data_IF_162118828169
#
_entry.id   IF_162118828169
#
_cell.length_a   1.000
_cell.length_b   1.000
_cell.length_c   1.000
_cell.angle_alpha   90.00
_cell.angle_beta   90.00
_cell.angle_gamma   90.00
#
_symmetry.space_group_name_H-M   'P 1'
#
loop_
_entity.id
_entity.type
_entity.pdbx_description
1 polymer ?
#
# COMPACT_ATOMS: atom_id res chain seq x y z
N UNK A 1 4.38 -0.16 29.46
CA UNK A 1 3.80 0.98 28.25
C UNK A 1 2.57 1.06 27.72
N UNK A 2 1.64 1.65 28.28
CA UNK A 2 0.34 2.14 28.12
C UNK A 2 -0.10 2.61 26.60
N UNK A 3 -0.91 2.19 25.67
CA UNK A 3 -1.09 2.42 24.09
C UNK A 3 -2.32 3.29 24.78
N UNK A 4 -2.04 4.75 25.03
CA UNK A 4 -2.90 5.99 24.86
C UNK A 4 -4.49 5.97 23.75
N UNK A 5 -4.25 5.21 22.69
CA UNK A 5 -5.43 4.87 22.23
C UNK A 5 -4.95 3.65 21.11
N UNK A 6 -5.96 2.26 20.52
CA UNK A 6 -6.05 1.58 19.55
C UNK A 6 -6.78 1.94 18.65
N UNK A 7 -7.45 3.03 18.54
CA UNK A 7 -8.16 3.40 16.82
C UNK A 7 -6.68 3.90 15.84
N UNK A 8 -7.35 3.87 14.59
CA UNK A 8 -6.72 3.95 13.62
C UNK A 8 -6.21 5.31 13.57
N UNK A 9 -5.04 6.23 13.61
CA UNK A 9 -4.84 7.70 13.81
C UNK A 9 -5.08 8.21 12.29
N UNK A 10 -5.19 7.28 11.03
CA UNK A 10 -5.47 7.52 9.50
C UNK A 10 -6.66 7.39 9.65
N UNK A 11 -7.72 7.25 9.61
CA UNK A 11 -8.83 7.45 9.99
C UNK A 11 -9.84 7.96 11.03
N UNK A 12 -10.89 9.01 10.05
CA UNK A 12 -11.30 10.01 10.49
C UNK A 12 -12.61 9.16 11.29
N UNK A 13 -13.09 7.80 10.86
CA UNK A 13 -14.01 6.81 11.77
C UNK A 13 -13.85 6.31 12.97
N UNK A 14 -12.12 6.85 13.37
CA UNK A 14 -11.67 6.40 14.56
C UNK A 14 -12.09 5.18 15.23
N UNK A 15 -12.11 4.01 14.57
CA UNK A 15 -12.25 2.47 13.81
C UNK A 15 -10.88 1.82 14.82
N UNK A 16 -11.21 0.77 15.36
CA UNK A 16 -9.96 -0.13 16.19
C UNK A 16 -8.97 -0.30 14.99
N UNK A 17 -7.63 0.01 15.14
CA UNK A 17 -6.51 -0.43 14.29
C UNK A 17 -6.24 -1.72 14.18
N UNK A 18 -6.72 -2.60 12.90
CA UNK A 18 -5.93 -3.96 12.66
C UNK A 18 -5.45 -3.88 11.69
N UNK A 19 -4.84 -5.60 11.88
CA UNK A 19 -4.18 -5.17 10.17
C UNK A 19 -4.36 -4.97 8.90
N UNK A 20 -5.92 -5.79 9.51
CA UNK A 20 -6.87 -5.95 8.09
C UNK A 20 -7.86 -4.45 8.01
N UNK A 21 -7.42 -3.40 9.03
CA UNK A 21 -8.37 -2.00 8.85
C UNK A 21 -6.94 -1.17 8.15
N UNK A 22 -6.29 -0.91 8.99
CA UNK A 22 -4.84 -0.42 8.77
C UNK A 22 -4.22 -0.57 6.93
N UNK A 23 -4.40 -2.01 6.35
CA UNK A 23 -4.39 -1.84 5.21
C UNK A 23 -5.04 -2.24 4.03
N UNK A 24 -6.68 -2.59 4.48
CA UNK A 24 -7.38 -2.75 3.22
C UNK A 24 -8.54 -2.15 3.81
N UNK A 25 -8.65 -1.68 4.78
CA UNK A 25 -10.66 -1.00 5.15
C UNK A 25 -10.35 0.51 5.66
N UNK A 26 -8.98 1.11 5.68
CA UNK A 26 -9.12 2.54 6.32
C UNK A 26 -9.80 3.02 5.13
N UNK A 27 -10.20 4.31 4.93
CA UNK A 27 -10.81 5.39 3.64
C UNK A 27 -9.31 5.91 3.13
N UNK A 28 -8.48 5.89 3.98
CA UNK A 28 -7.00 6.32 3.70
C UNK A 28 -6.22 5.03 3.06
N UNK A 29 -6.48 4.48 3.23
CA UNK A 29 -5.61 3.28 2.83
C UNK A 29 -6.22 2.82 1.25
N UNK A 30 -7.35 2.69 1.06
CA UNK A 30 -8.07 2.59 0.15
C UNK A 30 -7.54 3.35 -1.18
N UNK A 31 -7.52 4.85 -0.81
CA UNK A 31 -7.44 5.71 -1.83
C UNK A 31 -5.95 5.54 -1.73
N UNK A 32 -4.74 5.01 -1.03
CA UNK A 32 -3.79 4.82 -1.72
C UNK A 32 -3.47 3.47 -2.54
N UNK A 33 -4.45 2.29 -2.36
CA UNK A 33 -4.50 1.49 -3.20
C UNK A 33 -4.99 1.97 -4.74
N UNK A 34 -6.16 2.74 -4.94
CA UNK A 34 -6.90 3.53 -5.65
C UNK A 34 -5.79 4.61 -6.60
N UNK A 35 -5.11 5.17 -6.03
CA UNK A 35 -3.70 5.66 -6.60
C UNK A 35 -2.71 5.27 -7.36
N UNK A 36 -2.99 3.82 -7.50
CA UNK A 36 -2.15 3.00 -8.19
C UNK A 36 -3.05 1.89 -9.20
N UNK A 37 -4.20 2.65 -9.60
CA UNK A 37 -5.23 2.11 -10.11
C UNK A 37 -5.84 0.77 -9.29
N UNK A 38 -5.72 0.33 -8.23
CA UNK A 38 -6.13 -0.94 -7.20
C UNK A 38 -7.23 -0.74 -6.49
N UNK A 39 -8.37 -1.31 -6.91
CA UNK A 39 -9.63 -1.36 -6.42
C UNK A 39 -10.22 -3.04 -5.89
N UNK A 40 -11.13 -2.53 -4.93
CA UNK A 40 -11.41 -4.34 -4.44
C UNK A 40 -12.52 -4.02 -3.05
N UNK A 41 -13.10 -4.68 -3.15
CA UNK A 41 -14.35 -4.76 -2.32
C UNK A 41 -13.71 -4.87 -0.54
N UNK A 42 -13.85 -3.92 0.25
CA UNK A 42 -13.13 -4.04 1.84
C UNK A 42 -14.17 -4.72 2.61
N UNK A 43 -15.47 -5.28 2.61
CA UNK A 43 -15.92 -6.17 2.95
C UNK A 43 -15.68 -7.77 3.32
N UNK A 44 -14.92 -8.01 2.39
CA UNK A 44 -14.27 -9.16 2.22
C UNK A 44 -13.07 -9.51 3.20
N UNK A 45 -12.58 -11.35 3.31
CA UNK A 45 -11.65 -11.87 4.09
C UNK A 45 -10.70 -10.95 3.46
N UNK A 46 -9.36 -10.76 3.75
CA UNK A 46 -8.33 -10.48 3.61
C UNK A 46 -7.78 -11.10 2.86
N UNK A 47 -7.59 -12.59 2.64
CA UNK A 47 -6.93 -13.47 1.54
C UNK A 47 -7.86 -13.32 0.41
N UNK A 48 -9.04 -13.10 0.54
CA UNK A 48 -10.12 -12.96 -0.81
C UNK A 48 -9.86 -11.80 -1.20
N UNK A 49 -9.71 -10.71 -0.70
CA UNK A 49 -9.20 -9.39 -1.05
C UNK A 49 -7.29 -9.27 -2.00
N UNK A 50 -6.55 -10.02 -1.32
CA UNK A 50 -5.61 -9.88 -2.04
C UNK A 50 -5.62 -11.09 -3.41
N UNK A 51 -6.38 -12.30 -2.92
CA UNK A 51 -6.52 -13.26 -4.31
C UNK A 51 -7.42 -12.45 -5.31
N UNK A 52 -8.33 -11.26 -4.87
CA UNK A 52 -8.77 -10.25 -5.99
C UNK A 52 -7.76 -9.59 -6.79
N UNK A 53 -6.86 -8.67 -5.79
CA UNK A 53 -5.80 -7.76 -6.13
C UNK A 53 -5.03 -9.14 -6.96
N UNK A 54 -4.33 -9.98 -7.10
CA UNK A 54 -3.70 -10.73 -7.66
C UNK A 54 -3.96 -11.31 -9.48
N UNK A 55 -5.86 -11.32 -8.95
CA UNK A 55 -6.80 -11.81 -9.95
C UNK A 55 -6.34 -10.96 -10.99
N UNK A 56 -6.87 -9.14 -10.34
CA UNK A 56 -6.92 -8.47 -11.69
C UNK A 56 -5.53 -7.96 -12.23
N UNK A 57 -4.45 -7.75 -11.36
CA UNK A 57 -2.80 -7.54 -11.55
C UNK A 57 -2.57 -8.06 -12.73
N UNK A 58 -3.03 -9.32 -13.28
CA UNK A 58 -1.94 -10.55 -13.50
C UNK A 58 -1.05 -10.26 -14.35
N UNK A 59 0.07 -9.58 -13.43
CA UNK A 59 1.48 -9.26 -13.31
C UNK A 59 2.09 -10.03 -13.20
N UNK A 60 3.45 -11.00 -13.24
CA UNK A 60 4.25 -12.19 -12.40
C UNK A 60 4.78 -11.32 -11.69
N UNK A 61 4.51 -9.91 -11.64
CA UNK A 61 4.95 -9.30 -10.05
C UNK A 61 4.34 -8.78 -9.10
N UNK A 62 2.86 -9.19 -9.05
CA UNK A 62 1.74 -8.52 -8.24
C UNK A 62 2.59 -8.45 -6.96
N UNK A 63 3.14 -9.74 -6.24
CA UNK A 63 3.75 -9.62 -4.66
C UNK A 63 4.42 -8.54 -4.05
N UNK A 64 5.42 -7.63 -5.49
CA UNK A 64 6.04 -6.65 -4.93
C UNK A 64 5.21 -5.54 -5.07
N UNK A 65 4.36 -5.50 -6.05
CA UNK A 65 3.15 -4.09 -5.71
C UNK A 65 2.53 -4.51 -4.67
N UNK A 66 2.14 -5.61 -4.08
CA UNK A 66 1.25 -5.75 -3.08
C UNK A 66 2.13 -5.10 -1.58
N UNK A 67 3.45 -5.91 -1.34
CA UNK A 67 4.52 -5.95 -0.49
C UNK A 67 4.35 -4.15 -0.02
N UNK A 68 5.49 -4.02 -1.75
CA UNK A 68 5.31 -2.38 -1.02
C UNK A 68 4.78 -0.93 -0.73
N UNK A 69 3.84 -1.73 -1.31
CA UNK A 69 2.00 -0.73 -1.12
C UNK A 69 1.62 -0.64 0.63
N UNK A 70 1.83 -1.92 0.93
CA UNK A 70 1.34 -2.45 2.23
C UNK A 70 2.65 -1.73 3.56
N UNK A 71 4.31 -1.44 2.89
CA UNK A 71 5.32 -1.44 3.55
C UNK A 71 4.85 0.38 3.29
N UNK A 72 4.72 0.91 2.10
CA UNK A 72 4.49 2.50 1.87
C UNK A 72 3.47 3.25 3.15
N UNK A 73 2.36 2.58 3.40
CA UNK A 73 1.47 2.72 4.03
C UNK A 73 1.58 2.32 5.60
N UNK A 74 2.74 1.47 5.83
CA UNK A 74 2.95 1.12 7.04
C UNK A 74 3.62 2.43 7.43
N UNK A 75 4.92 2.71 6.74
CA UNK A 75 6.29 3.91 6.92
C UNK A 75 5.12 5.13 7.20
N UNK A 76 3.76 5.52 6.48
CA UNK A 76 3.62 6.74 6.43
C UNK A 76 2.71 6.66 7.74
N UNK A 77 1.94 5.41 8.03
CA UNK A 77 1.67 5.67 9.40
C UNK A 77 2.33 5.69 10.95
N UNK A 78 3.57 5.03 10.51
CA UNK A 78 4.48 5.17 12.04
C UNK A 78 5.06 6.89 11.90
N UNK A 79 5.19 7.14 10.41
CA UNK A 79 5.78 9.12 10.11
C UNK A 79 5.13 9.77 11.04
N UNK A 80 3.68 9.28 10.84
CA UNK A 80 2.20 10.48 11.88
C UNK A 80 2.45 9.92 13.41
N UNK A 81 2.75 8.99 13.73
CA UNK A 81 2.54 8.65 14.83
C UNK A 81 3.97 9.26 15.44
N UNK A 82 5.04 8.83 15.36
CA UNK A 82 6.23 9.11 16.21
C UNK A 82 7.13 10.39 15.12
N UNK A 83 6.67 10.77 14.25
CA UNK A 83 7.40 12.21 13.57
C UNK A 83 6.23 13.27 13.43
N UNK A 84 4.88 13.01 13.54
CA UNK A 84 3.53 14.02 13.55
C UNK A 84 3.49 14.50 12.11
N UNK A 85 4.05 13.77 11.23
CA UNK A 85 4.19 13.97 9.79
C UNK A 85 2.82 13.38 9.21
N UNK A 86 2.06 14.80 8.40
CA UNK A 86 0.54 14.03 8.39
C UNK A 86 0.11 13.37 7.56
N UNK A 87 -0.57 12.44 7.47
CA UNK A 87 -0.90 11.23 6.45
C UNK A 87 -1.21 11.98 5.31
N UNK A 88 -0.07 11.58 3.76
CA UNK A 88 -0.91 12.41 2.69
C UNK A 88 -0.83 10.94 1.33
N UNK A 89 -1.74 11.01 0.60
CA UNK A 89 -1.78 10.02 -0.38
C UNK A 89 -0.60 9.75 -1.03
N UNK A 90 -0.11 11.40 -1.63
CA UNK A 90 0.76 11.41 -2.32
C UNK A 90 2.18 11.30 -1.95
N UNK A 91 2.39 11.17 -0.32
CA UNK A 91 4.14 10.59 0.01
C UNK A 91 3.80 9.17 -0.09
N UNK A 92 2.48 8.50 0.09
CA UNK A 92 2.34 7.20 0.18
C UNK A 92 2.77 6.63 -1.33
N UNK A 93 2.20 7.28 -1.82
CA UNK A 93 2.43 6.91 -3.40
C UNK A 93 3.79 7.12 -4.31
N UNK A 94 4.33 8.25 -3.51
CA UNK A 94 5.99 8.95 -4.00
C UNK A 94 6.33 7.39 -3.52
N UNK A 95 6.74 7.08 -2.27
CA UNK A 95 7.44 6.32 -1.74
C UNK A 95 7.38 5.34 -2.65
N UNK A 96 5.90 4.46 -2.78
CA UNK A 96 5.94 3.19 -3.08
C UNK A 96 6.36 3.19 -4.37
N UNK A 97 6.55 4.37 -5.34
CA UNK A 97 7.29 4.24 -6.94
C UNK A 97 8.56 4.38 -7.12
N UNK A 98 9.29 5.09 -5.36
CA UNK A 98 10.32 5.32 -5.60
C UNK A 98 11.37 3.66 -4.98
N UNK A 99 10.35 3.00 -3.80
CA UNK A 99 10.61 1.94 -3.70
C UNK A 99 10.51 0.77 -4.67
N UNK A 100 9.99 0.91 -5.28
CA UNK A 100 9.21 0.08 -6.53
C UNK A 100 10.28 -0.27 -7.42
N UNK A 101 10.99 1.17 -8.02
CA UNK A 101 12.09 1.56 -9.18
C UNK A 101 12.98 0.82 -8.78
N UNK A 102 13.37 0.99 -7.34
CA UNK A 102 14.64 0.16 -6.07
C UNK A 102 14.76 -1.41 -6.77
N UNK A 103 13.72 -1.78 -6.35
CA UNK A 103 13.61 -3.27 -6.68
C UNK A 103 13.32 -3.63 -7.73
N UNK A 104 13.05 -3.26 -8.74
CA UNK A 104 12.83 -3.60 -10.31
C UNK A 104 14.58 -3.00 -11.10
N UNK A 105 15.12 -2.28 -10.12
CA UNK A 105 16.38 -2.11 -10.78
C UNK A 105 17.96 -2.73 -9.88
N UNK A 106 17.25 -3.46 -8.51
CA UNK A 106 18.59 -3.77 -8.39
C UNK A 106 18.35 -5.55 -7.77
N UNK A 107 17.21 -5.76 -7.31
CA UNK A 107 16.42 -6.96 -6.98
C UNK A 107 15.83 -8.15 -7.68
N UNK A 108 15.27 -7.43 -8.99
CA UNK A 108 14.65 -8.64 -9.92
C UNK A 108 15.55 -8.60 -10.85
N UNK A 109 14.97 -10.01 -11.55
CA UNK A 109 16.07 -10.33 -12.59
C UNK A 109 15.67 -9.61 -14.08
N UNK A 110 17.14 -9.19 -14.84
CA UNK A 110 16.46 -8.47 -15.73
C UNK A 110 15.48 -8.53 -16.69
N UNK A 111 14.30 -10.11 -16.89
CA UNK A 111 13.90 -10.19 -17.97
C UNK A 111 12.44 -9.59 -17.25
N UNK A 112 12.45 -9.25 -15.99
CA UNK A 112 11.02 -8.40 -14.85
C UNK A 112 11.52 -7.16 -14.93
N UNK A 113 12.73 -6.39 -14.96
CA UNK A 113 13.04 -5.28 -14.73
C UNK A 113 12.15 -4.39 -15.84
N UNK A 114 12.36 -4.77 -16.82
CA UNK A 114 11.37 -3.87 -17.78
C UNK A 114 10.25 -3.86 -17.75
N UNK A 115 9.26 -5.07 -17.70
CA UNK A 115 8.22 -5.30 -17.24
C UNK A 115 7.53 -4.29 -16.07
N UNK A 116 8.29 -4.44 -15.33
CA UNK A 116 8.02 -3.37 -13.81
C UNK A 116 8.28 -1.81 -13.88
N UNK A 117 9.42 -1.86 -14.51
CA UNK A 117 9.72 -0.30 -15.07
C UNK A 117 8.66 0.25 -15.66
N UNK A 118 7.84 -0.22 -16.95
CA UNK A 118 6.89 -0.05 -17.80
C UNK A 118 5.55 -0.24 -16.73
N UNK A 119 5.48 -0.65 -16.52
CA UNK A 119 4.18 -0.79 -15.05
C UNK A 119 4.18 0.27 -14.32
N UNK A 120 5.03 0.47 -13.75
CA UNK A 120 5.57 2.01 -12.98
C UNK A 120 4.99 3.27 -13.55
N UNK A 121 5.77 3.50 -14.73
CA UNK A 121 5.82 4.67 -15.18
C UNK A 121 4.13 4.90 -16.05
N UNK A 122 3.42 3.40 -16.12
CA UNK A 122 2.09 3.48 -16.88
C UNK A 122 0.82 4.43 -15.81
N UNK A 123 1.35 4.44 -14.25
CA UNK A 123 0.63 5.08 -13.32
C UNK A 123 0.45 6.42 -13.67
N UNK A 124 1.57 7.21 -14.02
CA UNK A 124 1.62 9.05 -14.27
C UNK A 124 2.89 9.14 -14.25
#
# INVERSE_FOLDING_TARGET
MILESTTCEMCILQKRETAAHLFLRCNFTKACWCSVGITYTSTRSVTSIFNAIRRRLQLPFFMEIIILMTWSIWTNRNDWTFNNSAPMIRDVTRKFVSDFRLVALHRVRTQMQSLMLDWVDSLG
#
